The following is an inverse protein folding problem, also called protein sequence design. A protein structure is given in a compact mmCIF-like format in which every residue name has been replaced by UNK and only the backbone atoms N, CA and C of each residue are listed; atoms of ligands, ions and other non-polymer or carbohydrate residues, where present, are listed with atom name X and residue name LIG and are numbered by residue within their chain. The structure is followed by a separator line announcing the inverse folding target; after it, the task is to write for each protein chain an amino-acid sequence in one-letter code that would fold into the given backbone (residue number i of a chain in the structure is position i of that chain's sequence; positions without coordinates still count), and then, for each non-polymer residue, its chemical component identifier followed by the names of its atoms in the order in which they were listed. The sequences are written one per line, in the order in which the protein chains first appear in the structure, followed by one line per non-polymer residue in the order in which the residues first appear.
data_IF_571827434181
#
_entry.id   IF_571827434181
#
_cell.length_a   1.000
_cell.length_b   1.000
_cell.length_c   1.000
_cell.angle_alpha   90.00
_cell.angle_beta   90.00
_cell.angle_gamma   90.00
#
_symmetry.space_group_name_H-M   'P 1'
#
loop_
_entity.id
_entity.type
_entity.pdbx_description
1 polymer ?
#
# COMPACT_ATOMS: atom_id res chain seq x y z
N UNK A 1 -12.96 -18.70 -15.18
CA UNK A 1 -11.09 -18.83 -15.64
C UNK A 1 -10.44 -17.42 -15.84
N UNK A 2 -9.64 -17.08 -15.50
CA UNK A 2 -8.66 -15.42 -16.04
C UNK A 2 -8.23 -16.12 -17.33
N UNK A 3 -8.93 -16.10 -18.45
CA UNK A 3 -8.33 -16.40 -20.28
C UNK A 3 -6.48 -16.35 -19.65
N UNK A 4 -6.03 -16.86 -20.05
CA UNK A 4 -4.37 -16.70 -20.13
C UNK A 4 -4.11 -15.29 -20.85
N UNK A 5 -4.09 -13.92 -20.28
CA UNK A 5 -3.94 -12.58 -20.93
C UNK A 5 -2.60 -13.06 -20.98
N UNK A 6 -1.69 -12.57 -22.16
CA UNK A 6 -0.35 -12.30 -22.16
C UNK A 6 -0.12 -11.45 -20.60
N UNK A 7 1.12 -11.56 -20.00
CA UNK A 7 1.63 -10.91 -18.97
C UNK A 7 1.70 -9.35 -19.08
N UNK A 8 1.48 -8.87 -20.73
CA UNK A 8 1.85 -7.38 -20.65
C UNK A 8 0.20 -6.77 -20.55
N UNK A 9 -0.54 -7.37 -20.76
CA UNK A 9 -1.76 -7.08 -20.80
C UNK A 9 -2.30 -6.96 -19.30
N UNK A 10 -1.42 -8.23 -18.28
CA UNK A 10 -1.94 -7.89 -16.93
C UNK A 10 -1.07 -6.30 -16.09
N UNK A 11 -0.14 -6.12 -16.65
CA UNK A 11 1.19 -5.05 -16.48
C UNK A 11 -0.25 -3.74 -16.70
N UNK A 12 -1.41 -3.63 -17.98
CA UNK A 12 -1.79 -2.58 -18.64
C UNK A 12 -3.11 -2.26 -17.64
N UNK A 13 -3.61 -3.54 -17.54
CA UNK A 13 -4.37 -3.83 -16.42
C UNK A 13 -4.89 -3.33 -14.96
N UNK A 14 -3.10 -3.45 -14.42
CA UNK A 14 -2.52 -3.21 -12.93
C UNK A 14 -2.72 -1.78 -12.74
N UNK A 15 -1.75 -0.86 -14.30
CA UNK A 15 -1.33 0.57 -14.83
C UNK A 15 -2.81 1.24 -14.28
N UNK A 16 -3.78 0.61 -15.01
CA UNK A 16 -4.87 1.34 -15.41
C UNK A 16 -5.71 1.61 -14.12
N UNK A 17 -5.60 1.19 -13.15
CA UNK A 17 -6.18 0.63 -11.79
C UNK A 17 -5.94 2.11 -11.17
N UNK A 18 -6.60 3.12 -10.31
CA UNK A 18 -6.40 4.35 -9.87
C UNK A 18 -6.11 3.93 -8.53
N UNK A 19 -5.17 2.66 -8.15
CA UNK A 19 -4.72 2.11 -6.96
C UNK A 19 -3.16 2.33 -6.74
N UNK A 20 -2.52 2.27 -5.88
CA UNK A 20 -1.10 1.67 -5.56
C UNK A 20 -1.21 0.05 -5.31
N UNK A 21 -0.26 -0.79 -6.19
CA UNK A 21 -0.33 -1.99 -6.32
C UNK A 21 0.88 -3.01 -5.49
N UNK A 22 1.31 -3.35 -4.95
CA UNK A 22 2.57 -4.07 -4.78
C UNK A 22 2.64 -5.55 -4.14
N UNK A 23 3.41 -6.44 -4.47
CA UNK A 23 3.89 -7.26 -4.06
C UNK A 23 5.11 -8.14 -3.24
N UNK A 24 5.16 -8.86 -2.50
CA UNK A 24 6.67 -8.54 -1.75
C UNK A 24 6.54 -10.44 -1.34
N UNK A 25 7.64 -11.05 -1.47
CA UNK A 25 7.80 -12.43 -0.61
C UNK A 25 7.56 -12.75 0.48
N UNK A 26 8.08 -13.90 1.08
CA UNK A 26 8.16 -14.46 2.52
C UNK A 26 8.81 -13.29 3.29
N UNK A 27 10.45 -13.09 2.53
CA UNK A 27 11.18 -12.21 3.34
C UNK A 27 11.02 -10.84 3.34
N UNK A 28 9.60 -10.46 2.92
CA UNK A 28 8.75 -9.06 2.32
C UNK A 28 9.90 -8.17 1.66
N UNK A 29 10.69 -8.78 0.86
CA UNK A 29 11.04 -8.31 -0.68
C UNK A 29 10.54 -8.16 -1.70
N UNK A 30 10.13 -6.79 -2.44
CA UNK A 30 9.51 -6.83 -3.40
C UNK A 30 9.64 -7.68 -4.27
N UNK A 31 8.65 -8.24 -4.97
CA UNK A 31 9.10 -9.13 -6.40
C UNK A 31 7.69 -8.22 -7.77
N UNK A 32 7.32 -7.06 -7.50
CA UNK A 32 6.70 -5.99 -7.89
C UNK A 32 5.81 -5.36 -7.70
N UNK A 33 5.38 -4.25 -8.51
CA UNK A 33 4.41 -3.02 -8.36
C UNK A 33 3.91 -2.46 -9.62
N UNK A 34 3.01 -1.91 -9.38
CA UNK A 34 2.25 -1.00 -10.68
C UNK A 34 2.93 0.13 -10.64
N UNK A 35 3.03 0.49 -12.17
CA UNK A 35 3.09 2.17 -11.86
C UNK A 35 3.09 3.50 -11.02
N UNK A 36 1.56 3.29 -10.53
CA UNK A 36 1.88 4.44 -9.58
C UNK A 36 1.79 4.36 -8.36
N UNK A 37 2.41 3.16 -7.93
CA UNK A 37 3.24 3.12 -6.67
C UNK A 37 4.79 3.64 -6.96
N UNK A 38 5.15 3.15 -7.90
CA UNK A 38 6.60 3.95 -8.58
C UNK A 38 6.83 5.39 -8.54
N UNK A 39 5.10 5.81 -8.59
CA UNK A 39 5.08 7.14 -9.18
C UNK A 39 5.02 8.19 -7.68
N UNK A 40 4.77 7.29 -6.48
CA UNK A 40 4.72 7.44 -5.28
C UNK A 40 5.85 7.72 -4.62
N UNK A 41 6.92 6.85 -5.09
CA UNK A 41 8.10 6.59 -4.50
C UNK A 41 9.34 7.55 -5.22
N UNK A 42 8.42 8.11 -6.20
CA UNK A 42 9.96 8.74 -7.00
C UNK A 42 10.50 8.24 -7.69
N UNK A 43 10.33 6.59 -8.24
CA UNK A 43 11.14 5.52 -9.30
C UNK A 43 10.35 5.78 -10.46
N UNK A 44 11.29 5.72 -11.05
CA UNK A 44 10.92 5.94 -12.77
C UNK A 44 10.33 4.68 -13.47
N UNK A 45 11.01 3.11 -12.36
CA UNK A 45 10.89 2.27 -13.28
C UNK A 45 10.51 0.88 -12.01
N UNK A 46 9.43 0.10 -12.01
CA UNK A 46 9.00 -0.54 -11.33
C UNK A 46 9.63 -1.83 -10.66
N UNK A 47 10.81 -2.37 -11.77
CA UNK A 47 11.90 -3.13 -11.79
C UNK A 47 12.81 -2.88 -10.38
N UNK A 48 12.95 -1.52 -10.28
CA UNK A 48 14.08 -1.08 -9.23
C UNK A 48 13.56 -1.71 -7.72
N UNK A 49 12.44 -1.74 -7.83
CA UNK A 49 11.65 -2.86 -6.30
C UNK A 49 12.31 -3.87 -6.57
N UNK A 50 12.80 -4.70 -7.42
CA UNK A 50 12.74 -6.73 -7.31
C UNK A 50 13.63 -6.79 -6.51
N UNK A 51 13.35 -7.52 -5.48
CA UNK A 51 14.24 -7.79 -4.20
C UNK A 51 14.70 -7.03 -3.26
N UNK A 52 14.56 -5.22 -3.71
CA UNK A 52 14.50 -4.34 -2.33
C UNK A 52 14.03 -4.62 -1.14
N UNK A 53 14.07 -4.22 -0.28
CA UNK A 53 13.22 -3.84 1.02
C UNK A 53 12.70 -2.99 1.17
N UNK A 54 11.54 -2.67 2.68
CA UNK A 54 11.28 -1.24 2.61
C UNK A 54 12.18 -0.52 3.32
N UNK A 55 13.16 -1.05 3.57
CA UNK A 55 14.16 0.38 4.38
C UNK A 55 15.14 0.82 3.01
N UNK A 56 14.86 0.12 2.13
CA UNK A 56 15.77 0.70 0.72
C UNK A 56 14.64 2.12 0.12
N UNK A 57 13.15 2.49 0.86
CA UNK A 57 13.18 3.34 0.18
C UNK A 57 11.88 3.90 1.39
N UNK A 58 11.98 4.10 2.58
CA UNK A 58 11.96 4.51 3.33
C UNK A 58 12.08 4.66 4.84
N UNK A 59 12.01 5.45 5.59
CA UNK A 59 12.69 6.10 7.24
C UNK A 59 12.21 4.72 7.66
N UNK A 60 13.61 4.14 8.35
CA UNK A 60 13.70 3.10 9.32
C UNK A 60 12.21 2.74 9.82
N UNK A 61 11.33 4.08 10.76
CA UNK A 61 10.65 3.47 11.19
C UNK A 61 9.47 3.15 10.81
N UNK A 62 9.11 4.08 9.29
CA UNK A 62 8.11 3.27 8.39
C UNK A 62 8.04 1.91 7.84
N UNK A 63 9.25 1.86 7.04
CA UNK A 63 9.48 0.71 7.05
C UNK A 63 9.68 -0.71 7.78
N UNK A 64 10.01 -0.12 9.63
CA UNK A 64 9.26 -1.33 10.24
C UNK A 64 7.93 -1.49 10.53
N UNK A 65 7.05 -0.68 10.71
CA UNK A 65 5.53 -0.38 10.79
C UNK A 65 4.82 -1.48 9.50
N UNK A 66 5.46 -1.20 8.20
CA UNK A 66 4.93 -2.00 7.22
C UNK A 66 5.36 -3.31 6.96
N UNK A 67 6.26 -3.54 7.54
CA UNK A 67 6.82 -4.99 7.45
C UNK A 67 6.24 -6.07 8.68
N UNK A 68 6.03 -5.10 9.81
CA UNK A 68 5.35 -5.94 11.08
C UNK A 68 3.87 -6.06 10.14
N UNK A 69 2.78 -4.90 9.70
CA UNK A 69 1.68 -5.27 9.25
C UNK A 69 2.25 -6.08 8.02
N UNK A 70 2.81 -6.56 7.49
CA UNK A 70 3.33 -7.67 6.50
C UNK A 70 3.07 -9.38 6.66
N UNK A 71 4.02 -9.26 8.16
CA UNK A 71 4.57 -10.06 8.61
C UNK A 71 3.33 -10.90 9.59
N UNK A 72 2.62 -10.25 9.79
CA UNK A 72 1.05 -10.29 10.42
C UNK A 72 0.26 -11.19 9.68
N UNK A 73 -0.18 -10.52 8.30
CA UNK A 73 -0.69 -11.36 7.25
C UNK A 73 -0.07 -12.35 6.42
N UNK A 74 1.61 -12.64 6.67
CA UNK A 74 2.12 -13.62 6.33
C UNK A 74 2.06 -15.31 7.30
N UNK A 75 2.09 -14.59 8.67
CA UNK A 75 1.81 -15.35 9.59
C UNK A 75 0.64 -16.27 10.04
N UNK A 76 -0.50 -14.94 9.88
CA UNK A 76 -2.14 -15.53 9.96
C UNK A 76 -2.69 -16.31 8.74
N UNK A 77 -2.27 -15.72 7.74
CA UNK A 77 -2.65 -16.08 6.30
C UNK A 77 -4.46 -15.71 5.94
N UNK A 78 -4.47 -14.68 6.81
CA UNK A 78 -5.25 -13.36 7.32
C UNK A 78 -5.16 -12.15 6.08
N UNK A 79 -6.40 -11.51 6.00
CA UNK A 79 -5.91 -10.60 5.14
C UNK A 79 -6.54 -9.02 6.08
N UNK A 80 -5.40 -8.10 6.25
CA UNK A 80 -5.65 -6.80 7.07
C UNK A 80 -6.09 -5.96 5.98
N UNK A 81 -7.61 -5.29 5.97
CA UNK A 81 -7.56 -4.11 5.58
C UNK A 81 -7.77 -3.10 6.60
N UNK A 82 -8.28 -2.06 5.52
CA UNK A 82 -8.75 -0.48 6.07
C UNK A 82 -7.69 -0.23 7.04
N UNK A 83 -6.51 -0.45 6.77
CA UNK A 83 -5.51 0.00 7.41
C UNK A 83 -4.78 1.91 7.20
N UNK A 84 -5.68 2.43 8.52
CA UNK A 84 -4.80 4.26 7.86
C UNK A 84 -3.98 4.09 8.81
N UNK A 85 -3.12 4.94 7.53
CA UNK A 85 -1.28 5.15 8.34
C UNK A 85 -0.95 6.54 7.47
N UNK A 86 0.25 6.62 7.37
CA UNK A 86 0.88 7.84 7.17
C UNK A 86 2.43 7.14 6.52
N UNK A 87 1.87 7.93 5.32
CA UNK A 87 3.50 7.78 4.39
C UNK A 87 3.98 9.62 4.20
N UNK A 88 5.50 9.01 4.55
CA UNK A 88 6.35 10.11 4.10
C UNK A 88 6.76 10.33 2.71
N UNK A 89 6.58 11.10 1.95
CA UNK A 89 6.99 11.07 0.43
C UNK A 89 8.08 11.66 0.24
N UNK A 90 9.09 10.93 -0.55
CA UNK A 90 10.63 11.68 -1.09
C UNK A 90 10.88 13.02 -1.27
N UNK A 91 9.72 13.87 -0.95
CA UNK A 91 9.90 15.09 -1.20
C UNK A 91 9.36 15.86 0.34
N UNK A 92 9.10 14.70 1.51
CA UNK A 92 8.94 15.12 2.86
C UNK A 92 7.62 15.51 2.65
N UNK A 93 6.39 15.41 2.02
CA UNK A 93 5.34 15.59 2.01
C UNK A 93 4.96 14.67 3.23
N UNK A 94 3.49 14.36 3.78
CA UNK A 94 3.54 13.53 5.05
C UNK A 94 1.77 13.50 3.76
N UNK A 95 0.90 12.56 3.87
CA UNK A 95 -0.23 11.90 3.04
C UNK A 95 -0.64 10.83 3.79
N UNK A 96 -1.63 11.04 4.04
CA UNK A 96 -2.97 9.63 4.43
C UNK A 96 -3.16 8.80 3.59
N UNK A 97 -2.98 6.79 3.95
CA UNK A 97 -3.15 6.15 3.18
C UNK A 97 -4.16 4.77 3.96
N UNK A 98 -5.57 4.55 2.94
CA UNK A 98 -5.72 3.51 3.40
C UNK A 98 -5.54 2.58 2.55
N UNK A 99 -4.70 1.47 3.19
CA UNK A 99 -4.34 0.43 3.02
C UNK A 99 -4.81 -1.11 3.02
N UNK A 100 -5.04 -1.78 2.07
CA UNK A 100 -5.05 -3.38 2.79
C UNK A 100 -3.97 -3.99 2.29
N UNK A 101 -3.48 -5.73 2.91
CA UNK A 101 -2.34 -6.69 2.59
C UNK A 101 -3.23 -7.63 2.95
N UNK A 102 -2.83 -8.62 1.59
CA UNK A 102 -3.67 -9.74 1.38
C UNK A 102 -2.08 -10.68 0.75
N UNK A 103 -3.09 -11.94 1.97
CA UNK A 103 -1.99 -13.26 2.11
C UNK A 103 -2.45 -13.58 0.04
N UNK A 104 -0.42 -13.87 -0.42
CA UNK A 104 -0.92 -14.54 -1.88
C UNK A 104 -0.53 -15.80 -1.40
N UNK A 105 -1.12 -16.83 -2.16
CA UNK A 105 -1.30 -18.13 -2.10
C UNK A 105 -0.95 -18.65 -3.14
N UNK A 106 -0.02 -20.25 -3.17
CA UNK A 106 -0.07 -21.12 -4.21
C UNK A 106 -1.77 -21.89 -4.27
N UNK A 107 -1.24 -23.16 -5.22
CA UNK A 107 -2.45 -23.73 -5.45
C UNK A 107 -2.79 -24.55 -4.24
N UNK A 108 -1.77 -24.80 -3.14
CA UNK A 108 -1.91 -25.54 -2.43
C UNK A 108 -2.28 -24.86 -0.80
N UNK A 109 -2.65 -23.54 -0.94
CA UNK A 109 -3.21 -22.66 -0.17
C UNK A 109 -1.86 -22.12 0.87
N UNK A 110 -0.41 -22.72 0.57
CA UNK A 110 0.54 -21.52 1.14
C UNK A 110 0.74 -20.66 1.05
N UNK A 111 0.82 -19.82 1.92
CA UNK A 111 1.36 -18.15 1.77
C UNK A 111 2.47 -18.10 1.07
N UNK A 112 3.13 -17.58 -0.10
CA UNK A 112 4.27 -17.13 -0.48
C UNK A 112 4.55 -15.59 -0.78
N UNK A 113 3.47 -14.91 -0.05
CA UNK A 113 4.08 -13.42 -0.25
C UNK A 113 2.58 -12.79 0.41
N UNK A 114 2.56 -11.19 -0.03
CA UNK A 114 1.78 -10.31 0.35
C UNK A 114 1.56 -9.64 -0.78
N UNK A 115 0.06 -9.47 -1.13
CA UNK A 115 -0.05 -8.26 -1.98
C UNK A 115 -0.75 -7.21 -0.87
N UNK A 116 -0.15 -6.06 -1.39
CA UNK A 116 -0.61 -4.66 -0.90
C UNK A 116 -0.96 -3.95 -1.60
N UNK A 117 -2.03 -2.76 -1.55
CA UNK A 117 -2.61 -2.30 -2.38
C UNK A 117 -3.10 -0.66 -1.29
N UNK A 118 -3.25 0.24 -1.77
CA UNK A 118 -3.42 1.68 -1.01
C UNK A 118 -4.07 2.69 -1.69
N UNK A 119 -4.72 3.21 -1.12
CA UNK A 119 -5.11 4.65 -1.91
C UNK A 119 -5.19 5.56 -1.29
N UNK A 120 -4.29 6.96 -1.89
CA UNK A 120 -4.46 8.49 -0.61
C UNK A 120 -6.27 8.63 -0.27
N UNK A 121 -6.30 9.23 1.04
CA UNK A 121 -7.29 9.61 1.85
C UNK A 121 -7.23 10.84 2.09
N UNK A 122 -5.74 11.38 1.93
CA UNK A 122 -5.84 13.11 2.25
C UNK A 122 -6.69 13.40 2.70
N UNK A 123 -7.20 14.08 1.56
CA UNK A 123 -8.58 15.20 1.39
C UNK A 123 -9.95 14.65 1.60
N UNK A 124 -9.78 13.08 2.08
CA UNK A 124 -10.76 12.71 3.29
C UNK A 124 -10.46 13.32 4.31
N UNK A 125 -9.48 13.27 5.10
CA UNK A 125 -9.23 13.25 6.23
C UNK A 125 -8.87 15.02 6.63
N UNK A 126 -8.53 15.43 5.93
CA UNK A 126 -8.94 17.13 5.71
C UNK A 126 -9.84 17.67 5.81
N UNK A 127 -10.97 17.23 4.94
CA UNK A 127 -12.43 17.12 5.12
C UNK A 127 -13.08 16.61 6.33
N UNK A 128 -13.40 15.96 7.27
CA UNK A 128 -13.13 15.14 8.61
C UNK A 128 -13.06 16.35 9.61
N UNK A 129 -11.60 16.65 9.25
CA UNK A 129 -11.53 17.39 10.55
C UNK A 129 -12.04 19.08 10.30
N UNK A 130 -12.37 19.26 9.81
CA UNK A 130 -12.59 20.30 8.68
C UNK A 130 -14.01 20.78 9.87
N UNK A 131 -15.03 19.67 9.07
CA UNK A 131 -16.27 19.16 9.73
C UNK A 131 -15.77 19.11 11.53
N UNK A 132 -15.67 18.30 11.75
CA UNK A 132 -15.06 18.02 13.21
C UNK A 132 -14.84 19.28 14.08
N UNK A 133 -14.05 20.34 13.54
CA UNK A 133 -13.77 21.99 13.88
C UNK A 133 -14.94 22.75 14.46
N UNK A 134 -15.54 22.21 12.76
CA UNK A 134 -17.20 23.35 13.00
C UNK A 134 -18.18 22.91 13.60
N UNK A 135 -18.56 21.63 14.11
CA UNK A 135 -19.12 20.73 15.50
C UNK A 135 -18.93 21.68 16.32
N UNK A 136 -17.39 21.56 17.12
CA UNK A 136 -17.08 21.94 18.27
C UNK A 136 -17.26 23.22 18.37
N UNK A 137 -16.95 24.52 17.14
CA UNK A 137 -16.80 25.38 17.57
C UNK A 137 -18.63 25.53 17.48
N UNK A 138 -19.54 25.14 17.10
CA UNK A 138 -21.05 25.28 17.32
C UNK A 138 -21.57 24.80 18.55
N UNK A 139 -21.29 23.81 19.12
CA UNK A 139 -21.45 23.68 20.75
C UNK A 139 -20.92 24.32 21.87
N UNK A 140 -19.45 24.97 21.43
CA UNK A 140 -19.44 25.67 22.64
C UNK A 140 -19.87 26.88 22.63
N UNK A 141 -20.79 27.86 21.45
CA UNK A 141 -21.18 28.93 21.66
C UNK A 141 -22.82 28.45 21.49
N UNK A 142 -23.01 27.81 22.32
CA UNK A 142 -24.83 27.28 22.68
C UNK A 142 -24.70 26.77 24.46
#
# INVERSE_FOLDING_TARGET
MINSLPPEVLVQVLDALPVRIFWKDRESRFLGCNQRFCDDAGVADPRQFIGKSDFFFYHPDQARAFRDADAEVLFSGVPKLGIEEKLTRADGTIVWLETNKLPLKDEAGNVIGVLGMYHEITERKLAEEERCRVCLRGAAAA
#
